data_IF_846641444737
#
_entry.id   IF_846641444737
#
_cell.length_a   1.000
_cell.length_b   1.000
_cell.length_c   1.000
_cell.angle_alpha   90.00
_cell.angle_beta   90.00
_cell.angle_gamma   90.00
#
_symmetry.space_group_name_H-M   'P 1'
#
loop_
_entity.id
_entity.type
_entity.pdbx_description
1 polymer ?
#
# COMPACT_ATOMS: atom_id res chain seq x y z
N UNK A 1 0.58 -0.65 -10.39
CA UNK A 1 0.37 -0.67 -8.78
C UNK A 1 1.22 -1.99 -8.26
N UNK A 2 1.94 -1.64 -7.60
CA UNK A 2 2.91 -3.03 -6.93
C UNK A 2 2.47 -3.49 -5.56
N UNK A 3 2.38 -4.53 -5.45
CA UNK A 3 2.53 -5.27 -3.89
C UNK A 3 4.03 -5.51 -3.34
N UNK A 4 4.49 -5.89 -2.05
CA UNK A 4 5.98 -6.19 -1.94
C UNK A 4 5.46 -6.39 -0.34
N UNK A 5 5.91 -8.05 -0.18
CA UNK A 5 6.05 -8.75 1.01
C UNK A 5 6.97 -8.64 1.59
N UNK A 6 7.46 -8.80 3.16
CA UNK A 6 8.28 -8.91 4.06
C UNK A 6 8.03 -10.39 4.31
N UNK A 7 9.14 -11.73 4.32
CA UNK A 7 8.58 -13.03 4.68
C UNK A 7 9.64 -12.60 6.57
N UNK A 8 9.35 -13.81 6.83
CA UNK A 8 10.06 -14.54 8.46
C UNK A 8 11.48 -13.79 8.37
N UNK A 9 12.29 -14.37 7.22
CA UNK A 9 13.45 -13.74 6.82
C UNK A 9 14.08 -12.32 6.65
N UNK A 10 13.19 -11.46 6.79
CA UNK A 10 13.11 -9.80 6.57
C UNK A 10 14.02 -9.51 5.12
N UNK A 11 12.93 -10.63 4.15
CA UNK A 11 13.38 -10.35 2.89
C UNK A 11 12.68 -10.17 1.81
N UNK A 12 12.81 -8.90 1.23
CA UNK A 12 11.69 -8.51 0.30
C UNK A 12 10.90 -9.42 -0.74
N UNK A 13 9.88 -9.58 -1.42
CA UNK A 13 9.89 -10.16 -2.26
C UNK A 13 8.15 -9.43 -3.03
N UNK A 14 7.81 -10.07 -4.82
CA UNK A 14 6.89 -9.43 -5.24
C UNK A 14 5.82 -10.12 -4.75
N UNK A 15 4.50 -9.72 -4.01
CA UNK A 15 3.16 -10.10 -4.07
C UNK A 15 2.60 -10.25 -5.27
N UNK A 16 2.13 -9.14 -5.95
CA UNK A 16 1.49 -8.70 -6.89
C UNK A 16 1.55 -7.56 -8.23
N UNK A 17 1.35 -7.24 -9.46
CA UNK A 17 1.38 -6.59 -9.99
C UNK A 17 0.24 -5.94 -10.96
N UNK A 18 -0.13 -4.79 -11.01
CA UNK A 18 -1.24 -5.23 -12.08
C UNK A 18 -0.80 -3.11 -12.55
N UNK A 19 -1.07 -3.15 -14.12
CA UNK A 19 -1.15 -2.16 -14.87
C UNK A 19 -2.45 -1.74 -15.17
N UNK A 20 -2.55 -0.18 -14.71
CA UNK A 20 -4.16 0.27 -15.04
C UNK A 20 -3.44 1.79 -15.63
N UNK A 21 -4.65 2.41 -16.15
CA UNK A 21 -4.38 3.46 -17.21
C UNK A 21 -4.42 4.75 -16.59
N UNK A 22 -5.04 4.78 -15.04
CA UNK A 22 -4.39 5.75 -14.18
C UNK A 22 -4.24 4.99 -12.63
N UNK A 23 -3.15 5.81 -11.78
CA UNK A 23 -3.94 5.56 -10.38
C UNK A 23 -5.06 6.51 -10.03
N UNK A 24 -6.07 5.64 -9.46
CA UNK A 24 -7.29 6.54 -8.70
C UNK A 24 -7.38 5.33 -7.71
N UNK A 25 -8.23 6.38 -6.44
CA UNK A 25 -9.51 5.72 -5.69
C UNK A 25 -9.88 4.13 -6.41
N UNK A 26 -10.68 4.48 -7.08
CA UNK A 26 -11.41 3.18 -7.84
C UNK A 26 -10.16 1.66 -8.20
N UNK A 27 -9.39 2.34 -8.74
CA UNK A 27 -8.16 1.19 -9.36
C UNK A 27 -7.10 1.01 -7.60
N UNK A 28 -6.95 1.56 -6.86
CA UNK A 28 -6.70 1.09 -5.85
C UNK A 28 -7.29 -0.33 -4.84
N UNK A 29 -8.93 0.30 -4.84
CA UNK A 29 -9.62 -0.27 -4.00
C UNK A 29 -9.90 -1.53 -4.87
N UNK A 30 -9.80 -1.43 -6.08
CA UNK A 30 -10.13 -2.73 -7.03
C UNK A 30 -8.64 -3.95 -7.05
N UNK A 31 -7.66 -2.92 -6.71
CA UNK A 31 -5.94 -3.93 -6.33
C UNK A 31 -6.10 -4.57 -5.36
N UNK A 32 -6.61 -3.83 -3.89
CA UNK A 32 -6.66 -4.23 -2.53
C UNK A 32 -7.76 -5.25 -2.64
N UNK A 33 -8.48 -4.93 -2.83
CA UNK A 33 -9.35 -6.17 -2.90
C UNK A 33 -9.62 -7.60 -3.45
N UNK A 34 -8.77 -7.26 -4.56
CA UNK A 34 -8.60 -8.89 -4.75
C UNK A 34 -6.92 -9.07 -4.69
N UNK A 35 -6.53 -8.07 -4.26
CA UNK A 35 -4.93 -8.64 -3.62
C UNK A 35 -5.09 -9.68 -2.22
N UNK A 36 -6.15 -8.98 -1.23
CA UNK A 36 -6.62 -9.95 -0.14
C UNK A 36 -7.63 -11.23 -0.31
N UNK A 37 -8.47 -11.27 -1.29
CA UNK A 37 -9.23 -11.92 -1.41
C UNK A 37 -8.23 -13.57 -1.84
N UNK A 38 -7.24 -12.96 -2.89
CA UNK A 38 -5.91 -14.00 -2.79
C UNK A 38 -5.48 -14.71 -2.11
N UNK A 39 -5.31 -13.72 -1.38
CA UNK A 39 -4.21 -13.73 0.28
C UNK A 39 -4.50 -14.68 1.04
N UNK A 40 -6.35 -14.70 0.82
CA UNK A 40 -7.42 -15.13 2.11
C UNK A 40 -6.92 -14.40 3.44
N UNK A 41 -6.55 -13.41 3.53
CA UNK A 41 -6.68 -12.46 4.60
C UNK A 41 -7.81 -11.98 4.92
N UNK A 42 -8.80 -12.78 5.93
CA UNK A 42 -10.20 -12.91 5.83
C UNK A 42 -10.19 -12.25 7.26
N UNK A 43 -8.90 -11.52 8.00
CA UNK A 43 -8.94 -11.24 9.15
C UNK A 43 -7.82 -9.75 9.27
N UNK A 44 -8.12 -9.09 9.45
CA UNK A 44 -6.70 -7.83 9.24
C UNK A 44 -5.67 -8.13 10.43
N UNK A 45 -6.11 -8.95 11.66
CA UNK A 45 -5.29 -8.86 12.27
C UNK A 45 -4.05 -9.42 12.12
N UNK A 46 -2.82 -8.62 13.01
CA UNK A 46 -1.59 -9.03 12.61
C UNK A 46 -0.63 -8.35 10.96
N UNK A 47 -1.43 -7.69 10.01
CA UNK A 47 -1.01 -7.31 9.23
C UNK A 47 -0.99 -5.94 9.31
N UNK A 48 0.18 -5.30 8.50
CA UNK A 48 0.64 -4.03 8.46
C UNK A 48 0.56 -3.43 7.18
N UNK A 49 -0.24 -2.32 6.75
CA UNK A 49 -0.28 -2.24 5.25
C UNK A 49 0.91 -0.72 5.45
N UNK A 50 1.62 -0.55 4.19
CA UNK A 50 2.35 0.04 4.39
C UNK A 50 2.39 0.48 2.84
N UNK A 51 2.04 2.07 2.45
CA UNK A 51 1.91 2.91 1.56
C UNK A 51 2.37 3.63 1.27
N UNK A 52 2.31 4.20 -0.49
CA UNK A 52 2.82 5.85 0.20
C UNK A 52 1.79 6.72 0.60
N UNK A 53 2.16 8.15 0.58
CA UNK A 53 0.73 9.15 0.95
C UNK A 53 0.11 9.57 -0.24
N UNK A 54 -0.37 8.67 -1.16
CA UNK A 54 -1.16 9.15 -2.07
C UNK A 54 -2.64 9.37 -2.15
N UNK A 55 -3.38 9.83 -2.52
CA UNK A 55 -4.53 10.78 -2.07
C UNK A 55 -5.84 9.27 -2.59
N UNK A 56 -6.17 9.21 -1.32
CA UNK A 56 -7.30 7.93 -1.37
C UNK A 56 -6.99 6.72 -1.18
N UNK A 57 -5.58 6.60 -1.13
CA UNK A 57 -5.18 5.12 -0.66
C UNK A 57 -5.59 4.56 0.96
N UNK A 58 -5.44 5.37 1.68
CA UNK A 58 -5.53 5.48 3.05
C UNK A 58 -7.12 5.21 3.47
N UNK A 59 -7.51 6.15 2.72
CA UNK A 59 -9.38 6.11 2.71
C UNK A 59 -9.93 4.90 2.17
N UNK A 60 -9.37 4.10 0.82
CA UNK A 60 -9.77 2.46 0.41
C UNK A 60 -8.89 1.67 1.98
N UNK A 61 -7.76 1.54 2.46
CA UNK A 61 -7.29 0.27 3.41
C UNK A 61 -8.54 0.84 4.48
N UNK A 62 -8.69 2.05 5.18
CA UNK A 62 -9.67 2.09 5.60
C UNK A 62 -11.08 1.49 5.75
N UNK A 63 -11.99 1.59 4.46
CA UNK A 63 -12.68 1.28 4.03
C UNK A 63 -12.92 -0.12 3.83
N UNK A 64 -12.23 -0.77 3.37
CA UNK A 64 -11.97 -2.39 3.12
C UNK A 64 -10.99 -2.92 4.65
N UNK A 65 -10.42 -2.27 5.60
CA UNK A 65 -10.13 -3.13 6.44
C UNK A 65 -9.47 -1.99 7.85
N UNK A 66 -10.58 -1.65 8.60
CA UNK A 66 -10.25 -0.55 9.16
C UNK A 66 -9.48 -0.84 10.46
N UNK A 67 -9.52 -2.32 10.62
CA UNK A 67 -8.86 -2.88 12.63
C UNK A 67 -7.73 -2.76 11.90
N UNK A 68 -6.87 -2.85 10.46
CA UNK A 68 -5.66 -2.81 10.15
C UNK A 68 -4.74 -1.80 10.58
N UNK A 69 -2.88 -2.00 10.70
CA UNK A 69 -2.27 -1.07 11.28
C UNK A 69 -1.88 -0.49 9.97
N UNK A 70 -2.01 0.54 9.50
CA UNK A 70 -1.69 1.35 8.20
C UNK A 70 -0.52 2.76 9.10
N UNK A 71 0.71 2.16 7.68
CA UNK A 71 2.17 2.91 7.95
C UNK A 71 1.97 3.61 6.73
N UNK A 72 2.79 4.89 6.95
CA UNK A 72 3.60 5.45 6.02
C UNK A 72 4.99 5.37 5.51
N UNK A 73 5.10 5.03 4.01
CA UNK A 73 6.24 4.85 3.47
C UNK A 73 7.44 5.92 3.57
N UNK A 74 8.26 5.66 4.79
CA UNK A 74 9.46 6.50 5.18
C UNK A 74 10.14 6.93 3.71
N UNK A 75 10.55 5.84 2.56
CA UNK A 75 11.38 6.17 1.53
C UNK A 75 10.87 6.82 0.95
N UNK A 76 9.21 7.26 0.63
CA UNK A 76 8.30 7.93 -0.35
C UNK A 76 8.04 8.99 0.52
N UNK A 77 7.73 9.18 1.38
CA UNK A 77 7.47 10.64 2.43
C UNK A 77 8.94 11.40 2.25
N UNK A 78 10.01 10.75 2.29
CA UNK A 78 11.32 11.53 2.23
C UNK A 78 11.75 11.72 1.09
N UNK A 79 11.60 11.23 -0.09
CA UNK A 79 11.43 11.59 -1.67
C UNK A 79 10.33 12.73 -1.90
N UNK A 80 9.13 12.44 -1.31
CA UNK A 80 8.01 13.70 -1.64
C UNK A 80 8.81 15.31 -0.99
N UNK A 81 9.37 14.94 0.12
CA UNK A 81 10.06 15.96 1.12
C UNK A 81 10.88 16.53 -0.04
N UNK A 82 11.82 15.70 -0.17
CA UNK A 82 12.92 16.20 -1.07
C UNK A 82 12.90 16.78 -2.28
N UNK A 83 11.72 16.51 -2.73
CA UNK A 83 10.71 16.76 -4.24
C UNK A 83 10.44 18.52 -4.34
N UNK A 84 9.80 18.56 -2.87
CA UNK A 84 9.11 19.96 -2.73
C UNK A 84 10.27 20.65 -2.03
N UNK A 85 11.26 21.15 -1.11
CA UNK A 85 12.32 21.52 -0.50
C UNK A 85 13.18 20.97 -1.06
N UNK A 86 13.59 21.52 -2.43
CA UNK A 86 15.47 21.84 -2.94
C UNK A 86 15.93 22.69 -1.67
N UNK A 87 16.74 22.30 -1.25
CA UNK A 87 17.58 22.98 -0.83
C UNK A 87 18.63 23.41 -1.34
N UNK A 88 19.18 24.50 -0.82
CA UNK A 88 19.71 25.70 -1.70
C UNK A 88 21.27 25.10 -2.42
#
# INVERSE_FOLDING_TARGET
MFAIGINANNSYYPIAYAMVKRESYDTWKWFIKFLMIDLNLNQPFGITFMTNKQKGLVEVINELWRDSEHRFCVKHMYANFKKKFKGD
#
